data_IF_900067264458
#
_entry.id   IF_900067264458
#
_cell.length_a   1.000
_cell.length_b   1.000
_cell.length_c   1.000
_cell.angle_alpha   90.00
_cell.angle_beta   90.00
_cell.angle_gamma   90.00
#
_symmetry.space_group_name_H-M   'P 1'
#
loop_
_entity.id
_entity.type
_entity.pdbx_description
1 polymer ?
#
# COMPACT_ATOMS: atom_id res chain seq x y z
N UNK A 1 22.93 -27.00 34.86
CA UNK A 1 22.39 -25.56 34.65
C UNK A 1 21.68 -25.87 32.96
N UNK A 2 20.51 -25.93 33.28
CA UNK A 2 19.65 -25.50 32.26
C UNK A 2 19.65 -24.57 31.12
N UNK A 3 20.51 -24.57 29.98
CA UNK A 3 20.68 -23.18 29.63
C UNK A 3 18.87 -23.10 29.44
N UNK A 4 18.35 -21.73 29.64
CA UNK A 4 17.23 -21.44 29.06
C UNK A 4 17.17 -20.38 27.91
N UNK A 5 17.18 -21.36 27.27
CA UNK A 5 16.75 -20.56 25.67
C UNK A 5 15.92 -19.52 25.57
N UNK A 6 16.12 -18.29 25.34
CA UNK A 6 15.42 -17.05 25.07
C UNK A 6 14.56 -17.52 24.53
N UNK A 7 12.79 -17.16 24.36
CA UNK A 7 11.63 -17.84 23.30
C UNK A 7 12.26 -16.79 22.42
N UNK A 8 12.44 -17.49 21.13
CA UNK A 8 12.62 -17.42 20.36
C UNK A 8 11.17 -16.00 19.41
N UNK A 9 11.37 -15.14 19.83
CA UNK A 9 10.14 -13.64 19.21
C UNK A 9 9.34 -14.44 18.07
N UNK A 10 7.99 -14.60 17.97
CA UNK A 10 7.27 -15.27 16.96
C UNK A 10 7.71 -13.96 15.03
N UNK A 11 8.50 -14.47 14.29
CA UNK A 11 8.30 -14.20 12.97
C UNK A 11 7.16 -14.31 12.44
N UNK A 12 6.49 -12.99 12.10
CA UNK A 12 5.21 -12.67 11.67
C UNK A 12 5.68 -12.76 9.93
N UNK A 13 4.77 -13.43 9.51
CA UNK A 13 4.76 -13.71 7.45
C UNK A 13 6.37 -13.99 6.95
N UNK A 14 6.74 -14.85 7.59
CA UNK A 14 8.54 -14.81 7.14
C UNK A 14 8.89 -15.33 6.01
N UNK A 15 7.64 -16.05 5.95
CA UNK A 15 7.60 -17.03 4.31
C UNK A 15 8.03 -16.15 3.16
N UNK A 16 7.74 -14.83 3.86
CA UNK A 16 7.72 -13.65 2.71
C UNK A 16 8.92 -12.72 2.62
N UNK A 17 9.15 -12.26 1.58
CA UNK A 17 10.08 -11.10 1.38
C UNK A 17 9.40 -9.88 1.29
N UNK A 18 9.57 -8.47 2.21
CA UNK A 18 9.22 -7.40 2.45
C UNK A 18 10.28 -6.57 2.41
N UNK A 19 10.50 -6.13 1.49
CA UNK A 19 11.02 -4.15 0.28
C UNK A 19 12.45 -5.07 0.41
N UNK A 20 12.18 -5.68 -0.18
CA UNK A 20 13.60 -6.84 -0.56
C UNK A 20 13.68 -7.21 -2.18
N UNK A 21 14.84 -7.72 -2.43
CA UNK A 21 15.07 -7.90 -4.09
C UNK A 21 14.46 -6.98 -5.41
N UNK A 22 13.94 -6.40 -5.87
CA UNK A 22 14.35 -5.64 -7.15
C UNK A 22 13.30 -3.89 -6.33
N UNK A 23 13.18 -4.11 -5.05
CA UNK A 23 12.55 -2.68 -4.47
C UNK A 23 13.40 -1.81 -4.24
N UNK A 24 15.06 -1.55 -4.80
CA UNK A 24 15.60 -0.81 -3.93
C UNK A 24 16.08 -0.08 -5.74
N UNK A 25 15.46 -0.48 -6.85
CA UNK A 25 15.47 0.13 -7.94
C UNK A 25 14.09 0.75 -7.94
N UNK A 26 13.18 -0.18 -8.15
CA UNK A 26 11.43 0.71 -7.25
C UNK A 26 11.30 1.96 -6.76
N UNK A 27 12.02 1.72 -5.66
CA UNK A 27 11.86 2.66 -4.64
C UNK A 27 12.64 3.99 -5.18
N UNK A 28 13.60 4.00 -6.15
CA UNK A 28 14.13 5.44 -6.83
C UNK A 28 12.78 6.57 -7.58
N UNK A 29 12.11 5.85 -7.86
CA UNK A 29 11.19 6.91 -8.06
C UNK A 29 10.42 8.04 -7.18
N UNK A 30 10.84 7.71 -5.84
CA UNK A 30 10.77 8.39 -4.80
C UNK A 30 11.44 9.17 -4.11
N UNK A 31 12.76 9.21 -5.25
CA UNK A 31 13.65 10.24 -4.70
C UNK A 31 13.60 11.47 -5.01
N UNK A 32 12.48 11.97 -5.90
CA UNK A 32 11.92 13.27 -5.77
C UNK A 32 11.95 13.59 -4.32
N UNK A 33 11.11 13.03 -3.66
CA UNK A 33 10.60 13.42 -2.66
C UNK A 33 11.76 13.03 -1.04
N UNK A 34 12.25 12.31 -1.66
CA UNK A 34 13.59 11.77 -0.32
C UNK A 34 15.10 11.80 -1.01
N UNK A 35 15.86 11.68 0.04
CA UNK A 35 17.05 10.65 -0.57
C UNK A 35 16.83 9.15 -0.42
N UNK A 36 17.45 8.73 -1.48
CA UNK A 36 17.61 6.96 -1.51
C UNK A 36 18.22 6.28 0.33
N UNK A 37 18.88 7.18 0.74
CA UNK A 37 19.56 6.38 1.70
C UNK A 37 18.30 6.84 3.16
N UNK A 38 17.60 7.79 3.24
CA UNK A 38 16.33 8.12 3.75
C UNK A 38 15.63 7.06 4.07
N UNK A 39 14.64 6.85 2.79
CA UNK A 39 13.99 5.85 1.77
C UNK A 39 14.62 4.56 2.79
N UNK A 40 15.66 4.28 2.52
CA UNK A 40 16.42 2.82 2.67
C UNK A 40 15.99 2.58 4.34
N UNK A 41 16.84 3.81 5.10
CA UNK A 41 16.64 3.77 6.50
C UNK A 41 15.11 3.47 7.18
N UNK A 42 14.32 4.04 6.60
CA UNK A 42 12.91 3.93 6.91
C UNK A 42 12.03 2.66 6.60
N UNK A 43 12.69 1.93 5.16
CA UNK A 43 12.21 0.56 5.28
C UNK A 43 13.18 -0.47 5.92
N UNK A 44 14.16 -0.36 6.39
CA UNK A 44 14.83 -0.96 7.39
C UNK A 44 13.78 -1.53 8.68
N UNK A 45 13.62 -0.20 9.35
CA UNK A 45 12.55 -0.25 10.47
C UNK A 45 11.69 -0.51 10.46
N UNK A 46 10.70 -0.25 8.96
CA UNK A 46 9.18 -0.63 8.69
C UNK A 46 9.26 -2.28 8.49
N UNK A 47 10.07 -2.52 7.88
CA UNK A 47 10.65 -4.21 7.54
C UNK A 47 10.95 -5.16 9.47
N UNK A 48 11.66 -4.15 10.03
CA UNK A 48 11.78 -4.94 11.70
C UNK A 48 10.17 -5.08 12.09
N UNK A 49 9.33 -3.66 11.64
CA UNK A 49 8.53 -4.08 12.18
C UNK A 49 6.99 -5.02 11.81
N UNK A 50 7.55 -5.17 10.52
CA UNK A 50 7.01 -6.21 9.49
C UNK A 50 7.20 -7.33 10.08
N UNK A 51 8.20 -7.88 10.69
CA UNK A 51 8.49 -9.28 10.74
C UNK A 51 8.49 -9.85 12.41
N UNK A 52 8.71 -8.61 13.13
CA UNK A 52 8.37 -8.86 14.63
C UNK A 52 7.26 -8.04 15.30
N UNK A 53 6.27 -7.29 14.68
CA UNK A 53 5.24 -6.80 15.51
C UNK A 53 5.53 -5.11 16.06
N UNK A 54 4.61 -4.69 16.23
CA UNK A 54 4.59 -3.18 16.65
C UNK A 54 5.03 -3.38 18.14
N UNK A 55 6.36 -2.27 18.97
CA UNK A 55 6.13 -2.46 20.03
C UNK A 55 5.16 -1.36 20.76
N UNK A 56 4.38 -1.27 21.62
CA UNK A 56 3.22 -0.84 22.45
C UNK A 56 3.42 1.07 22.62
N UNK A 57 4.87 1.26 22.51
CA UNK A 57 5.40 2.78 22.36
C UNK A 57 5.64 3.22 21.07
N UNK A 58 5.74 2.33 20.25
CA UNK A 58 6.31 2.49 18.85
C UNK A 58 5.43 4.27 17.82
N UNK A 59 6.36 4.90 17.82
CA UNK A 59 6.68 6.21 17.44
C UNK A 59 6.60 6.06 15.59
N UNK A 60 5.11 6.53 14.95
CA UNK A 60 5.67 6.91 13.26
C UNK A 60 7.00 6.99 12.77
N UNK A 61 7.61 6.39 12.03
CA UNK A 61 9.07 7.05 11.74
C UNK A 61 9.26 8.09 11.38
N UNK A 62 9.76 9.09 11.14
CA UNK A 62 10.01 10.40 10.62
C UNK A 62 11.61 10.25 9.14
N UNK A 63 10.46 10.93 8.26
CA UNK A 63 11.60 11.33 7.37
C UNK A 63 12.08 12.54 6.79
N UNK A 64 13.34 12.65 6.51
CA UNK A 64 13.62 14.02 5.47
C UNK A 64 13.04 14.04 4.46
N UNK A 65 12.35 15.78 4.32
CA UNK A 65 12.06 15.81 2.69
C UNK A 65 12.69 16.32 1.59
N UNK A 66 13.21 16.01 0.01
CA UNK A 66 14.19 16.89 -0.30
C UNK A 66 13.83 18.31 -0.54
N UNK A 67 15.13 18.68 -0.76
CA UNK A 67 14.84 20.33 -1.09
C UNK A 67 13.32 20.83 -1.47
N UNK A 68 13.23 20.03 -2.91
CA UNK A 68 11.77 20.31 -3.60
C UNK A 68 10.77 20.31 -2.94
N UNK A 69 10.47 18.99 -2.55
CA UNK A 69 9.56 18.81 -1.54
C UNK A 69 9.40 19.85 -0.37
N UNK A 70 10.29 20.36 0.31
CA UNK A 70 10.67 20.83 2.03
C UNK A 70 9.93 22.41 1.34
N UNK A 71 10.49 23.13 0.04
CA UNK A 71 9.49 24.06 -0.21
C UNK A 71 8.45 24.10 -0.55
N UNK A 72 8.07 23.05 -1.05
CA UNK A 72 6.22 22.91 -1.65
C UNK A 72 5.47 22.75 -0.30
N UNK A 73 5.92 22.07 0.52
CA UNK A 73 5.73 21.62 2.24
C UNK A 73 5.76 22.98 3.24
N UNK A 74 6.77 24.02 2.28
CA UNK A 74 6.31 24.91 3.90
C UNK A 74 5.17 25.87 3.99
N UNK A 75 4.44 26.38 2.91
CA UNK A 75 3.12 26.66 3.22
C UNK A 75 1.97 26.02 4.23
N UNK A 76 2.52 24.23 4.62
CA UNK A 76 1.80 23.86 5.29
C UNK A 76 2.49 23.01 6.95
N UNK A 77 3.62 24.02 6.80
CA UNK A 77 4.28 23.19 8.42
C UNK A 77 3.45 23.30 9.38
N UNK A 78 2.24 23.71 9.71
CA UNK A 78 1.79 23.72 10.81
C UNK A 78 0.64 22.43 11.10
N UNK A 79 1.02 22.14 9.97
CA UNK A 79 -0.58 20.50 9.66
C UNK A 79 0.59 19.13 9.81
N UNK A 80 -0.07 18.15 9.94
CA UNK A 80 -0.13 16.66 9.87
C UNK A 80 0.83 16.60 8.76
N UNK A 81 2.09 16.50 8.46
CA UNK A 81 2.69 15.83 7.05
C UNK A 81 2.28 14.18 7.02
N UNK A 82 1.98 13.79 5.72
CA UNK A 82 2.21 12.09 6.14
C UNK A 82 2.24 11.61 4.52
N UNK A 83 3.62 10.79 4.82
CA UNK A 83 3.69 10.11 3.61
C UNK A 83 3.49 8.33 3.79
N UNK A 84 3.27 7.71 2.97
CA UNK A 84 3.52 5.82 2.98
C UNK A 84 4.15 5.46 1.96
N UNK A 85 5.39 4.81 2.40
CA UNK A 85 6.24 3.95 2.19
C UNK A 85 5.73 3.06 0.37
N UNK A 86 6.11 2.90 -0.21
CA UNK A 86 5.39 2.23 -0.94
C UNK A 86 6.88 0.51 -0.52
N UNK A 87 5.56 -0.16 -0.98
CA UNK A 87 5.97 -1.96 -0.11
C UNK A 87 6.21 -2.87 -1.26
N UNK A 88 6.87 -3.57 -1.59
CA UNK A 88 7.11 -4.75 -2.63
C UNK A 88 6.73 -5.80 -1.68
N UNK A 89 5.63 -6.59 -1.29
CA UNK A 89 5.52 -8.21 -1.55
C UNK A 89 5.83 -9.05 -1.95
N UNK A 90 6.73 -9.82 -2.02
CA UNK A 90 7.31 -10.90 -2.50
C UNK A 90 7.48 -12.23 -2.24
N UNK A 91 7.19 -13.84 -3.19
CA UNK A 91 7.30 -14.85 -2.72
C UNK A 91 9.32 -14.87 -3.22
N UNK A 92 9.31 -16.06 -1.95
CA UNK A 92 11.23 -16.24 -2.38
C UNK A 92 11.26 -16.59 -3.58
N UNK A 93 10.59 -17.09 -4.64
CA UNK A 93 11.06 -17.28 -6.05
C UNK A 93 9.25 -16.72 -6.88
N UNK A 94 10.01 -15.43 -7.35
CA UNK A 94 8.43 -14.63 -7.93
C UNK A 94 8.78 -15.11 -9.59
N UNK A 95 7.50 -15.76 -9.92
CA UNK A 95 7.35 -16.62 -11.49
C UNK A 95 6.31 -15.56 -12.42
N UNK A 96 5.24 -14.52 -12.15
CA UNK A 96 4.58 -14.30 -12.30
C UNK A 96 4.17 -12.93 -12.59
N UNK A 97 5.31 -12.47 -12.19
CA UNK A 97 5.56 -10.91 -12.46
C UNK A 97 4.75 -9.61 -11.37
N UNK A 98 4.50 -8.82 -11.95
CA UNK A 98 4.26 -7.95 -10.76
C UNK A 98 3.15 -7.47 -10.92
N UNK A 99 1.78 -7.29 -9.70
CA UNK A 99 1.12 -6.35 -9.48
C UNK A 99 0.82 -5.20 -8.92
N UNK A 100 0.36 -3.86 -9.25
CA UNK A 100 0.45 -3.05 -7.65
C UNK A 100 -1.00 -2.79 -7.75
N UNK A 101 -1.29 -2.40 -5.85
CA UNK A 101 -2.30 -2.16 -5.45
C UNK A 101 -2.32 -0.60 -5.33
N UNK A 102 -3.21 0.24 -5.96
CA UNK A 102 -2.86 1.50 -6.06
C UNK A 102 -3.92 2.10 -5.10
N UNK A 103 -3.57 2.96 -3.98
CA UNK A 103 -5.08 3.57 -3.20
C UNK A 103 -4.87 4.79 -3.63
N UNK A 104 -5.30 5.91 -2.20
CA UNK A 104 -5.46 7.52 -2.59
C UNK A 104 -4.59 7.70 -2.25
N UNK A 105 -4.74 7.99 -1.04
CA UNK A 105 -3.59 8.50 -0.36
C UNK A 105 -3.12 8.52 1.21
N UNK A 106 -2.20 8.79 1.58
CA UNK A 106 -1.12 8.00 3.32
C UNK A 106 -2.02 8.72 4.19
N UNK A 107 -3.71 9.05 4.17
CA UNK A 107 -4.33 9.75 5.41
C UNK A 107 -3.47 9.96 6.83
N UNK A 108 -3.67 10.93 7.38
CA UNK A 108 -3.38 11.04 8.91
C UNK A 108 -4.51 12.00 9.47
N UNK A 109 -4.43 11.22 10.86
CA UNK A 109 -5.31 12.15 12.05
C UNK A 109 -4.78 12.99 12.06
N UNK A 110 -5.95 14.49 12.33
CA UNK A 110 -5.52 15.54 13.11
C UNK A 110 -4.44 15.40 14.03
N UNK A 111 -3.83 16.25 14.05
CA UNK A 111 -2.48 16.60 15.37
C UNK A 111 -1.00 15.44 15.73
N UNK A 112 -1.29 14.62 14.59
CA UNK A 112 0.18 13.96 14.41
C UNK A 112 0.93 14.43 14.35
N UNK A 113 1.85 15.20 15.39
CA UNK A 113 3.25 15.81 15.40
C UNK A 113 3.41 16.93 13.44
N UNK A 114 3.01 18.61 14.05
CA UNK A 114 2.97 19.23 12.86
C UNK A 114 4.51 19.31 12.45
N UNK A 115 4.59 19.81 11.26
CA UNK A 115 5.91 20.02 10.85
C UNK A 115 6.65 18.90 9.93
N UNK A 116 6.39 17.84 10.46
CA UNK A 116 7.29 16.33 10.35
C UNK A 116 6.60 15.74 9.61
N UNK A 117 7.30 15.04 8.82
CA UNK A 117 6.89 14.47 7.68
C UNK A 117 6.96 12.43 8.13
N UNK A 118 5.70 12.38 8.47
CA UNK A 118 5.77 10.72 9.22
C UNK A 118 5.16 9.96 8.25
N UNK A 119 5.84 8.42 8.46
CA UNK A 119 6.06 7.37 7.34
C UNK A 119 4.85 6.76 7.73
N UNK A 120 3.97 6.22 6.94
CA UNK A 120 3.04 4.82 7.17
C UNK A 120 3.62 3.84 6.24
N UNK A 121 2.88 2.59 6.13
CA UNK A 121 2.59 2.12 5.20
C UNK A 121 1.47 1.87 4.34
N UNK A 122 1.20 1.58 3.05
CA UNK A 122 0.36 1.16 2.58
C UNK A 122 -1.10 0.31 3.10
N UNK A 123 -2.19 0.72 3.79
CA UNK A 123 -2.74 -0.03 4.85
C UNK A 123 -2.02 -0.37 6.20
N UNK A 124 -1.19 0.53 6.22
CA UNK A 124 -0.36 0.02 7.95
C UNK A 124 -0.06 -1.38 7.50
N UNK A 125 0.59 -1.79 6.43
CA UNK A 125 0.88 -3.33 6.37
C UNK A 125 1.85 -3.92 7.25
N UNK A 126 2.64 -2.84 8.00
CA UNK A 126 3.61 -2.99 8.31
C UNK A 126 3.70 -3.59 10.11
N UNK A 127 1.75 -3.15 10.19
CA UNK A 127 1.55 -3.24 11.38
C UNK A 127 0.41 -5.17 11.59
N UNK A 128 1.35 -5.98 12.45
CA UNK A 128 0.53 -7.53 12.54
C UNK A 128 -1.30 -7.33 12.82
N UNK A 129 -0.95 -6.36 13.68
CA UNK A 129 -2.66 -6.26 14.11
C UNK A 129 -3.39 -5.64 12.64
N UNK A 130 -3.26 -5.23 12.59
CA UNK A 130 -3.91 -4.09 11.08
C UNK A 130 -4.04 -5.60 9.77
N UNK A 131 -2.90 -6.32 9.64
CA UNK A 131 -2.70 -7.58 8.63
C UNK A 131 -3.84 -8.66 8.57
N UNK A 132 -3.97 -8.96 10.25
CA UNK A 132 -4.53 -9.95 10.73
C UNK A 132 -5.92 -9.87 11.69
N UNK A 133 -5.92 -8.89 12.25
CA UNK A 133 -7.13 -9.04 13.07
C UNK A 133 -8.50 -7.14 13.01
N UNK A 134 -7.90 -6.60 12.14
CA UNK A 134 -8.39 -5.36 12.28
C UNK A 134 -9.29 -4.48 11.55
N UNK A 135 -10.44 -4.20 11.47
CA UNK A 135 -11.59 -3.45 10.20
C UNK A 135 -11.42 -4.32 8.68
N UNK A 136 -11.10 -3.34 7.67
CA UNK A 136 -10.59 -3.98 6.94
C UNK A 136 -9.44 -4.37 6.34
N UNK A 137 -8.45 -4.22 6.78
CA UNK A 137 -6.67 -4.52 7.00
C UNK A 137 -6.40 -5.74 6.40
N UNK A 138 -7.36 -6.61 6.93
CA UNK A 138 -7.02 -8.11 6.56
C UNK A 138 -7.86 -8.38 5.02
N UNK A 139 -8.50 -7.67 4.73
CA UNK A 139 -8.54 -7.78 3.21
C UNK A 139 -7.89 -7.84 2.15
N UNK A 140 -7.14 -6.69 2.41
CA UNK A 140 -5.95 -6.37 1.22
C UNK A 140 -5.13 -7.26 1.62
N UNK A 141 -4.85 -7.39 3.09
CA UNK A 141 -3.91 -8.29 3.02
C UNK A 141 -3.86 -10.06 2.68
N UNK A 142 -5.09 -10.35 2.69
CA UNK A 142 -5.37 -11.38 2.31
C UNK A 142 -5.39 -11.77 0.25
N UNK A 143 -5.78 -10.48 -0.13
CA UNK A 143 -5.61 -9.95 -1.42
C UNK A 143 -4.16 -10.40 -2.25
N UNK A 144 -3.01 -9.79 -0.51
CA UNK A 144 -1.80 -9.64 -0.88
C UNK A 144 -1.02 -10.92 -0.86
N UNK A 145 -1.35 -11.93 0.10
CA UNK A 145 -1.32 -13.18 0.51
C UNK A 145 -1.44 -13.77 -0.70
N UNK A 146 -2.92 -13.98 -1.51
CA UNK A 146 -3.20 -14.66 -2.56
C UNK A 146 -2.47 -14.38 -3.45
N UNK A 147 -2.30 -13.42 -4.58
CA UNK A 147 -0.98 -12.87 -5.25
C UNK A 147 -0.11 -13.41 -5.42
N UNK A 148 0.58 -13.58 -4.15
CA UNK A 148 2.46 -13.93 -3.70
C UNK A 148 2.23 -15.23 -3.71
N UNK A 149 1.41 -16.00 -3.57
CA UNK A 149 0.91 -17.45 -3.11
C UNK A 149 0.92 -17.40 -4.69
N UNK A 150 0.38 -17.44 -5.51
CA UNK A 150 -0.02 -17.66 -7.14
C UNK A 150 1.23 -16.93 -7.57
N UNK A 151 2.40 -16.77 -7.26
CA UNK A 151 3.72 -16.44 -7.67
C UNK A 151 3.75 -15.05 -8.04
N UNK A 152 3.13 -14.13 -7.46
CA UNK A 152 3.26 -12.64 -7.83
C UNK A 152 4.04 -11.57 -7.11
N UNK A 153 4.70 -10.41 -7.93
CA UNK A 153 4.96 -9.43 -6.74
C UNK A 153 4.09 -8.77 -6.65
N UNK A 154 4.23 -8.38 -5.20
CA UNK A 154 2.69 -7.40 -5.11
C UNK A 154 3.40 -6.00 -4.74
N UNK A 155 3.20 -5.08 -5.48
CA UNK A 155 3.65 -2.97 -5.00
C UNK A 155 2.77 -2.81 -4.90
N UNK A 156 2.76 -2.01 -3.62
CA UNK A 156 1.40 -1.48 -2.59
C UNK A 156 2.09 0.32 -2.50
N UNK A 157 0.92 0.82 -2.72
CA UNK A 157 1.39 2.28 -2.80
C UNK A 157 0.23 3.11 -3.10
N UNK A 158 0.31 4.56 -2.75
CA UNK A 158 -0.86 5.84 -3.16
C UNK A 158 -0.64 6.05 -4.07
N UNK A 159 -1.55 6.64 -4.64
CA UNK A 159 -1.56 7.45 -6.15
C UNK A 159 -1.37 8.89 -5.62
N UNK A 160 -2.05 9.80 -4.74
CA UNK A 160 -0.99 10.83 -4.37
C UNK A 160 -0.26 10.36 -3.17
N UNK A 161 1.09 10.79 -3.08
CA UNK A 161 2.66 10.72 -2.59
C UNK A 161 2.49 11.10 -1.17
N UNK A 162 2.08 12.48 -0.92
CA UNK A 162 1.98 13.13 0.27
C UNK A 162 0.48 13.41 1.12
N UNK A 163 -0.15 13.32 2.14
CA UNK A 163 -1.06 14.26 2.66
C UNK A 163 -0.39 15.52 3.34
N UNK A 164 -0.92 16.27 3.37
CA UNK A 164 -1.12 17.80 3.79
C UNK A 164 -2.53 18.38 4.26
N UNK A 165 -3.06 17.06 4.85
CA UNK A 165 -4.93 18.05 5.05
C UNK A 165 -5.70 17.38 3.79
N UNK A 166 -6.80 17.10 4.16
CA UNK A 166 -7.65 17.00 3.61
C UNK A 166 -7.50 17.91 1.83
N UNK A 167 -7.86 17.68 1.19
CA UNK A 167 -7.94 18.06 -0.46
C UNK A 167 -6.64 18.96 -0.78
N UNK A 168 -5.62 18.81 0.33
CA UNK A 168 -4.50 20.42 0.01
C UNK A 168 -3.98 19.80 -1.22
N UNK A 169 -3.30 18.53 -1.16
CA UNK A 169 -2.38 18.01 -2.65
C UNK A 169 -3.24 18.38 -3.65
N UNK A 170 -4.43 18.26 -3.75
CA UNK A 170 -5.53 17.68 -5.15
C UNK A 170 -5.75 19.57 -5.41
N UNK A 171 -5.47 20.49 -4.44
CA UNK A 171 -5.73 21.79 -4.96
C UNK A 171 -4.62 22.37 -5.05
N UNK A 172 -3.45 22.08 -4.54
CA UNK A 172 -1.92 22.39 -4.93
C UNK A 172 -1.23 21.81 -5.81
N UNK A 173 -1.30 22.85 -7.38
CA UNK A 173 -1.14 22.18 -8.43
C UNK A 173 0.34 21.87 -8.55
N UNK A 174 1.65 22.16 -7.54
CA UNK A 174 2.48 21.74 -7.91
C UNK A 174 2.81 20.58 -7.11
N UNK A 175 1.93 20.59 -5.62
CA UNK A 175 2.17 19.19 -5.52
C UNK A 175 1.64 18.21 -5.97
N UNK A 176 0.38 18.63 -6.30
CA UNK A 176 -0.24 17.36 -7.59
C UNK A 176 0.15 17.08 -8.55
N UNK A 177 0.81 17.54 -9.09
CA UNK A 177 2.18 17.52 -10.40
C UNK A 177 2.91 16.74 -9.92
N UNK A 178 3.34 17.02 -8.87
CA UNK A 178 4.52 16.34 -7.99
C UNK A 178 4.24 15.17 -8.29
N UNK A 179 3.21 14.52 -7.19
CA UNK A 179 2.76 13.57 -7.04
C UNK A 179 2.12 12.96 -8.28
N UNK A 180 2.10 13.13 -9.18
CA UNK A 180 1.64 12.42 -10.32
C UNK A 180 3.06 11.98 -11.26
N UNK A 181 3.61 12.49 -11.11
CA UNK A 181 4.76 12.21 -11.47
C UNK A 181 5.68 11.30 -11.07
N UNK A 182 5.72 11.23 -9.82
CA UNK A 182 6.39 10.28 -8.69
C UNK A 182 5.39 8.83 -9.35
N UNK A 183 4.31 9.29 -9.14
CA UNK A 183 3.27 7.80 -9.31
C UNK A 183 3.83 7.44 -11.02
N UNK A 184 3.74 8.34 -12.13
CA UNK A 184 4.42 7.93 -13.51
C UNK A 184 5.67 7.38 -13.41
N UNK A 185 7.09 7.74 -12.94
CA UNK A 185 7.83 7.08 -12.74
C UNK A 185 7.71 5.73 -11.66
N UNK A 186 7.39 5.79 -11.01
CA UNK A 186 7.05 3.96 -10.28
C UNK A 186 6.40 3.41 -10.94
N UNK A 187 5.35 3.64 -11.59
CA UNK A 187 4.50 2.66 -12.57
C UNK A 187 5.56 2.24 -13.14
N UNK A 188 6.35 2.76 -14.62
CA UNK A 188 6.97 2.71 -15.01
C UNK A 188 8.42 2.01 -14.36
N UNK A 189 9.26 1.91 -13.26
CA UNK A 189 10.03 1.14 -12.63
C UNK A 189 9.32 0.21 -12.38
N UNK A 190 7.99 -0.29 -11.87
CA UNK A 190 7.42 -1.04 -11.33
C UNK A 190 6.98 -2.06 -12.45
N UNK A 191 7.02 -1.64 -13.91
CA UNK A 191 6.38 -2.13 -14.65
C UNK A 191 5.51 -3.38 -14.61
N UNK A 192 4.58 -3.35 -14.01
CA UNK A 192 3.54 -3.99 -13.48
C UNK A 192 2.79 -4.75 -15.02
N UNK A 193 2.47 -6.04 -14.43
CA UNK A 193 1.42 -6.85 -15.84
C UNK A 193 -0.29 -5.98 -15.39
N UNK A 194 -0.81 -6.20 -14.09
CA UNK A 194 -1.73 -5.26 -13.70
C UNK A 194 -1.50 -4.32 -12.83
N UNK A 195 -2.50 -3.41 -12.72
CA UNK A 195 -2.83 -2.43 -11.77
C UNK A 195 -4.05 -2.44 -11.20
N UNK A 196 -4.17 -2.50 -10.09
CA UNK A 196 -5.72 -2.68 -9.38
C UNK A 196 -5.84 -0.94 -8.69
N UNK A 197 -6.86 -0.11 -9.44
CA UNK A 197 -7.30 1.19 -8.42
C UNK A 197 -8.07 1.18 -7.28
N UNK A 198 -7.54 1.23 -6.26
CA UNK A 198 -8.84 1.64 -5.34
C UNK A 198 -9.49 2.79 -4.95
N UNK A 199 -10.86 2.85 -5.62
CA UNK A 199 -11.37 4.03 -5.65
C UNK A 199 -11.21 4.36 -6.73
N UNK A 200 -12.08 5.88 -6.96
CA UNK A 200 -12.08 6.31 -7.99
C UNK A 200 -10.91 8.00 -7.74
N UNK A 201 -10.32 8.11 -6.64
CA UNK A 201 -9.22 9.32 -7.04
C UNK A 201 -8.02 8.47 -7.00
N UNK A 202 -7.76 7.29 -6.92
CA UNK A 202 -6.70 6.38 -7.29
C UNK A 202 -6.70 5.85 -9.20
N UNK A 203 -7.98 5.89 -9.16
CA UNK A 203 -8.14 5.55 -10.56
C UNK A 203 -8.11 7.20 -11.38
N UNK A 204 -8.06 7.90 -11.39
CA UNK A 204 -8.08 9.33 -11.93
C UNK A 204 -6.91 9.80 -12.02
N UNK A 205 -5.91 9.63 -10.46
CA UNK A 205 -4.47 10.02 -10.77
C UNK A 205 -3.79 9.09 -11.67
N UNK A 206 -3.84 7.47 -11.93
CA UNK A 206 -4.12 7.08 -12.52
C UNK A 206 -3.73 7.25 -14.15
N UNK A 207 -4.95 7.48 -14.31
CA UNK A 207 -5.54 8.42 -15.93
C UNK A 207 -4.55 9.58 -16.16
N UNK A 208 -4.91 10.41 -15.46
CA UNK A 208 -3.83 11.31 -15.39
C UNK A 208 -2.56 11.24 -15.23
N UNK A 209 -1.59 10.09 -14.70
CA UNK A 209 -0.30 10.06 -15.10
C UNK A 209 -0.02 9.22 -16.36
N UNK A 210 -1.56 9.24 -17.68
CA UNK A 210 -0.93 8.93 -18.65
C UNK A 210 -1.23 7.09 -18.44
N UNK A 211 -2.18 6.12 -17.65
CA UNK A 211 -2.09 4.58 -17.54
C UNK A 211 -3.87 4.39 -18.01
N UNK A 212 -4.36 5.05 -18.97
CA UNK A 212 -5.93 4.29 -19.21
C UNK A 212 -5.95 3.12 -19.73
N UNK A 213 -5.23 2.52 -19.75
CA UNK A 213 -5.72 1.11 -20.51
C UNK A 213 -5.00 -0.04 -19.94
N UNK A 214 -4.55 0.54 -18.89
CA UNK A 214 -3.63 -0.86 -17.84
C UNK A 214 -4.29 -0.95 -16.32
N UNK A 215 -5.17 -0.42 -16.18
CA UNK A 215 -6.04 -0.96 -14.50
C UNK A 215 -7.09 -1.09 -14.67
N UNK A 216 -7.83 -2.33 -13.51
CA UNK A 216 -8.68 -2.17 -13.09
C UNK A 216 -9.31 -1.24 -12.51
N UNK A 217 -10.20 -0.73 -12.55
CA UNK A 217 -11.21 0.27 -11.59
C UNK A 217 -11.72 -1.29 -10.33
N UNK A 218 -11.29 -0.64 -9.07
CA UNK A 218 -12.24 -1.60 -7.82
C UNK A 218 -13.02 -0.41 -6.68
N UNK A 219 -13.86 -0.58 -6.15
CA UNK A 219 -14.85 -0.26 -4.82
C UNK A 219 -13.72 -0.38 -3.69
N UNK A 220 -12.77 1.04 -3.09
CA UNK A 220 -12.18 1.26 -1.80
C UNK A 220 -13.13 0.15 -0.68
N UNK A 221 -11.85 -0.57 -0.41
CA UNK A 221 -12.36 -1.54 1.24
C UNK A 221 -13.19 -0.70 2.28
N UNK A 222 -12.93 0.47 2.29
CA UNK A 222 -13.45 0.96 3.22
C UNK A 222 -15.18 1.75 2.84
N UNK A 223 -15.08 1.92 1.29
CA UNK A 223 -16.49 2.47 0.83
C UNK A 223 -17.79 1.77 1.66
N UNK A 224 -18.18 2.60 2.29
CA UNK A 224 -20.03 2.69 3.12
C UNK A 224 -20.84 2.69 2.22
N UNK A 225 -20.49 2.14 0.88
CA UNK A 225 -21.74 2.69 -0.30
C UNK A 225 -23.21 2.38 0.31
N UNK A 226 -23.85 3.55 0.86
CA UNK A 226 -25.14 3.13 1.07
C UNK A 226 -26.31 3.10 -0.76
N UNK A 227 -25.68 3.02 -1.46
CA UNK A 227 -26.34 2.55 -2.75
C UNK A 227 -25.85 1.60 -3.48
N UNK A 228 -24.93 0.50 -3.38
CA UNK A 228 -24.30 -0.28 -3.52
C UNK A 228 -23.91 -0.49 -2.39
N UNK A 229 -24.48 -1.74 -1.37
CA UNK A 229 -24.19 -2.34 -0.19
C UNK A 229 -24.16 -3.49 -0.51
N UNK A 230 -23.74 -4.52 -1.55
CA UNK A 230 -23.06 -6.20 -2.21
C UNK A 230 -22.18 -5.78 -2.99
N UNK A 231 -21.55 -4.88 -3.65
CA UNK A 231 -20.61 -4.32 -4.79
C UNK A 231 -19.68 -5.75 -4.63
N UNK A 232 -19.16 -6.37 -3.46
CA UNK A 232 -18.18 -7.16 -3.40
C UNK A 232 -19.05 -8.49 -3.69
N UNK A 233 -20.78 -8.68 -4.05
CA UNK A 233 -20.89 -10.07 -4.93
C UNK A 233 -21.40 -9.46 -5.89
N UNK A 234 -20.55 -8.30 -6.79
CA UNK A 234 -21.16 -8.27 -7.99
C UNK A 234 -19.92 -9.51 -8.68
N UNK A 235 -20.72 -10.06 -9.95
CA UNK A 235 -20.35 -10.95 -10.34
C UNK A 235 -19.91 -11.87 -9.78
N UNK A 236 -20.18 -12.59 -8.44
CA UNK A 236 -19.67 -13.84 -8.12
C UNK A 236 -20.01 -15.06 -8.57
N UNK A 237 -19.38 -15.96 -9.02
CA UNK A 237 -19.69 -17.43 -9.55
C UNK A 237 -19.81 -18.61 -8.31
N UNK A 238 -20.11 -17.88 -6.80
CA UNK A 238 -20.09 -18.79 -5.71
C UNK A 238 -21.15 -18.33 -4.37
N UNK A 239 -21.74 -18.67 -3.84
CA UNK A 239 -22.33 -18.70 -2.88
C UNK A 239 -21.10 -18.21 -1.35
N UNK A 240 -21.42 -16.93 -0.42
CA UNK A 240 -20.81 -17.11 0.46
C UNK A 240 -21.16 -17.29 2.00
N UNK A 241 -20.60 -17.47 2.87
CA UNK A 241 -21.27 -17.62 3.88
C UNK A 241 -22.18 -16.67 4.62
N UNK A 242 -22.82 -16.17 5.63
CA UNK A 242 -23.71 -14.98 5.75
C UNK A 242 -23.11 -14.76 7.30
N UNK A 243 -21.67 -14.55 7.25
CA UNK A 243 -20.91 -14.52 8.28
C UNK A 243 -19.74 -13.42 8.12
N UNK A 244 -18.60 -13.08 9.00
CA UNK A 244 -17.83 -11.93 9.14
C UNK A 244 -16.72 -12.52 7.84
N UNK A 245 -16.54 -13.63 8.20
CA UNK A 245 -15.68 -14.56 7.05
C UNK A 245 -15.73 -14.18 5.61
N UNK A 246 -17.13 -15.20 5.50
CA UNK A 246 -17.80 -15.08 4.30
C UNK A 246 -17.77 -13.61 3.24
N UNK A 247 -17.87 -12.72 3.89
CA UNK A 247 -18.20 -11.28 3.65
C UNK A 247 -16.67 -11.04 3.26
N UNK A 248 -15.51 -11.26 3.94
CA UNK A 248 -14.31 -11.13 3.86
C UNK A 248 -13.86 -11.92 2.56
N UNK A 249 -13.84 -13.58 2.42
CA UNK A 249 -13.51 -13.78 1.39
C UNK A 249 -14.35 -13.08 0.18
N UNK A 250 -15.81 -12.76 0.49
CA UNK A 250 -16.27 -12.74 -1.31
C UNK A 250 -15.50 -11.08 -1.71
N UNK A 251 -15.19 -10.08 -0.74
CA UNK A 251 -14.44 -9.15 -0.89
C UNK A 251 -13.25 -9.38 -1.61
N UNK A 252 -12.69 -10.17 -1.19
CA UNK A 252 -10.96 -10.82 -1.71
C UNK A 252 -11.28 -10.97 -3.05
N UNK A 253 -12.39 -12.10 -3.22
CA UNK A 253 -12.53 -12.70 -4.50
C UNK A 253 -13.00 -11.45 -5.53
N UNK A 254 -13.82 -10.80 -5.14
CA UNK A 254 -14.74 -9.52 -6.02
C UNK A 254 -12.74 -8.70 -6.25
N UNK A 255 -12.19 -8.31 -5.99
CA UNK A 255 -10.64 -7.86 -6.28
C UNK A 255 -9.74 -8.91 -7.24
N UNK A 256 -10.05 -10.22 -7.00
CA UNK A 256 -9.13 -11.05 -7.96
C UNK A 256 -10.08 -11.16 -8.94
N UNK A 257 -11.18 -11.23 -9.20
CA UNK A 257 -11.96 -10.83 -10.64
C UNK A 257 -11.52 -9.63 -10.91
N UNK A 258 -11.41 -8.28 -10.52
CA UNK A 258 -10.95 -6.99 -10.87
C UNK A 258 -9.25 -7.15 -11.87
N UNK A 259 -8.43 -8.06 -11.11
CA UNK A 259 -7.52 -8.47 -11.68
C UNK A 259 -7.50 -9.72 -12.89
N UNK A 260 -7.97 -10.89 -12.43
CA UNK A 260 -7.41 -11.96 -13.17
C UNK A 260 -9.01 -12.53 -13.85
N UNK A 261 -10.39 -11.52 -13.66
CA UNK A 261 -11.29 -12.35 -14.31
C UNK A 261 -11.79 -13.61 -13.33
N UNK A 262 -11.19 -13.58 -12.55
CA UNK A 262 -11.84 -14.99 -11.67
C UNK A 262 -11.42 -14.56 -10.20
N UNK A 263 -12.30 -15.72 -9.16
CA UNK A 263 -12.45 -15.44 -7.68
C UNK A 263 -11.07 -16.18 -7.27
N UNK A 264 -10.05 -16.49 -8.20
CA UNK A 264 -8.89 -16.49 -7.21
C UNK A 264 -7.79 -16.09 -8.37
N UNK A 265 -6.51 -15.89 -8.05
CA UNK A 265 -5.47 -15.50 -9.26
C UNK A 265 -4.60 -17.26 -9.65
N UNK A 266 -4.76 -16.53 -11.26
CA UNK A 266 -4.55 -17.10 -12.22
C UNK A 266 -3.11 -16.97 -12.56
N UNK A 267 -2.42 -17.98 -13.07
CA UNK A 267 -1.24 -17.70 -13.50
C UNK A 267 -1.62 -17.77 -14.82
N UNK A 268 -0.08 -16.72 -15.54
CA UNK A 268 0.05 -16.48 -16.91
C UNK A 268 0.04 -17.81 -17.76
N UNK A 269 -0.63 -18.33 -18.85
CA UNK A 269 0.11 -19.59 -18.75
C UNK A 269 1.34 -19.23 -20.45
#
# INVERSE_FOLDING_TARGET
MKEMSEPVSPVFDGDLLFNEANWADAIQSQTRLFSFDELNRVSEGLRNDFYHGHTNDRKMPEIRPSKELASLLAPYQDRTIGYDLPCLISPRKPSCGRIVLCAQDPLRKKDDAPGQVTVGTFFGIDNERFRHSYRHYPIIWQLVRSCVEAGYEVWLTDAYKIFAGKNVVARDKALDDLCREVLQDEVARVSPTHILALGNTAAHMLEKAGFTDRFSRAVHPTAHQTTKPYWHLKDATQAYEDNRAGRQLAKVHYYCRQIFGTDEPTKPV
#
